data_IF_790251399190
#
_entry.id   IF_790251399190
#
_cell.length_a   1.000
_cell.length_b   1.000
_cell.length_c   1.000
_cell.angle_alpha   90.00
_cell.angle_beta   90.00
_cell.angle_gamma   90.00
#
_symmetry.space_group_name_H-M   'P 1'
#
loop_
_entity.id
_entity.type
_entity.pdbx_description
1 polymer ?
#
# COMPACT_ATOMS: atom_id res chain seq x y z
N UNK A 1 9.11 -6.96 -8.70
CA UNK A 1 8.19 -6.53 -8.12
C UNK A 1 8.41 -6.93 -6.59
N UNK A 2 8.35 -5.96 -5.60
CA UNK A 2 8.03 -6.42 -4.25
C UNK A 2 6.98 -5.10 -3.15
N UNK A 3 6.78 -6.14 -2.26
CA UNK A 3 5.54 -5.43 -2.00
C UNK A 3 6.71 -4.30 -0.53
N UNK A 4 5.74 -2.91 -0.95
CA UNK A 4 6.04 -2.00 -0.46
C UNK A 4 4.93 -1.24 1.07
N UNK A 5 4.18 -2.17 0.78
CA UNK A 5 2.69 -1.94 1.58
C UNK A 5 1.94 -2.61 2.00
N UNK A 6 1.78 -2.97 3.40
CA UNK A 6 0.42 -3.96 3.83
C UNK A 6 -0.57 -3.24 3.91
N UNK A 7 -1.71 -3.06 3.51
CA UNK A 7 -2.84 -1.94 3.91
C UNK A 7 -4.04 -2.48 4.56
N UNK A 8 -4.51 -2.23 5.38
CA UNK A 8 -5.82 -2.80 6.36
C UNK A 8 -6.67 -2.94 5.60
N UNK A 9 -6.74 -1.88 4.46
CA UNK A 9 -8.48 -1.96 3.56
C UNK A 9 -8.06 -1.89 2.22
N UNK A 10 -8.71 -1.52 1.36
CA UNK A 10 -8.69 -1.18 -0.31
C UNK A 10 -8.47 0.65 -0.77
N UNK A 11 -9.13 1.30 0.25
CA UNK A 11 -8.94 2.71 0.66
C UNK A 11 -7.77 2.97 0.84
N UNK A 12 -6.82 2.35 1.68
CA UNK A 12 -5.97 2.70 2.53
C UNK A 12 -4.50 2.36 1.48
N UNK A 13 -4.80 1.51 0.86
CA UNK A 13 -3.65 0.78 -0.24
C UNK A 13 -3.92 1.80 -1.36
N UNK A 14 -4.74 2.59 -1.76
CA UNK A 14 -5.55 3.76 -2.84
C UNK A 14 -4.55 4.57 -2.65
N UNK A 15 -4.82 5.33 -1.01
CA UNK A 15 -4.14 6.39 -0.65
C UNK A 15 -2.40 6.23 -0.53
N UNK A 16 -1.76 5.45 -0.20
CA UNK A 16 -0.51 4.83 -0.55
C UNK A 16 0.05 4.62 -1.97
N UNK A 17 -0.19 4.30 -2.40
CA UNK A 17 -0.28 4.41 -3.86
C UNK A 17 -0.80 5.50 -4.65
N UNK A 18 -1.73 6.41 -3.94
CA UNK A 18 -1.86 7.75 -4.70
C UNK A 18 -0.27 9.12 -4.13
N UNK A 19 0.09 8.62 -2.85
CA UNK A 19 1.51 8.85 -2.48
C UNK A 19 2.83 8.81 -2.77
N UNK A 20 3.03 7.22 -3.60
CA UNK A 20 3.70 7.06 -3.85
C UNK A 20 4.04 7.45 -5.40
N UNK A 21 3.01 7.51 -6.05
CA UNK A 21 2.61 8.04 -7.42
C UNK A 21 2.90 9.79 -7.98
N UNK A 22 2.64 10.12 -6.57
CA UNK A 22 2.86 11.79 -6.39
C UNK A 22 4.45 12.38 -6.28
N UNK A 23 5.28 11.03 -6.16
CA UNK A 23 7.09 11.13 -5.59
C UNK A 23 7.03 10.52 -7.21
N UNK A 24 6.38 10.49 -8.42
CA UNK A 24 7.12 10.03 -9.25
C UNK A 24 7.60 8.10 -9.56
N UNK A 25 7.03 7.62 -8.16
CA UNK A 25 7.08 6.18 -8.01
C UNK A 25 5.85 5.32 -8.78
N UNK A 26 6.07 4.37 -9.40
CA UNK A 26 4.71 3.42 -9.93
C UNK A 26 4.21 2.75 -8.94
N UNK A 27 3.05 2.59 -8.59
CA UNK A 27 2.74 2.09 -7.34
C UNK A 27 1.67 0.76 -7.95
N UNK A 28 1.61 -0.36 -7.55
CA UNK A 28 0.22 -1.47 -7.82
C UNK A 28 -0.39 -1.63 -6.76
N UNK A 29 -1.72 -1.81 -6.98
CA UNK A 29 -2.55 -2.28 -5.26
C UNK A 29 -3.12 -3.25 -5.97
N UNK A 30 -2.51 -4.81 -5.40
CA UNK A 30 -2.88 -5.83 -5.30
C UNK A 30 -4.03 -6.41 -4.24
N UNK A 31 -4.92 -7.07 -4.49
CA UNK A 31 -5.72 -8.30 -3.21
C UNK A 31 -7.50 -8.08 -3.59
N UNK A 32 -7.55 -7.49 -4.91
CA UNK A 32 -9.03 -7.85 -5.17
C UNK A 32 -9.78 -9.41 -5.45
N UNK A 33 -8.60 -10.20 -5.73
CA UNK A 33 -9.10 -11.25 -6.45
C UNK A 33 -9.63 -12.78 -5.22
N UNK A 34 -9.18 -12.50 -3.79
CA UNK A 34 -9.79 -13.19 -2.66
C UNK A 34 -10.85 -12.47 -2.17
N UNK A 35 -11.73 -11.61 -2.44
CA UNK A 35 -12.79 -11.14 -2.13
C UNK A 35 -13.96 -12.18 -2.56
N UNK A 36 -13.45 -12.68 -3.83
CA UNK A 36 -14.95 -13.40 -4.39
C UNK A 36 -15.04 -15.07 -4.46
N UNK A 37 -13.90 -15.67 -3.43
CA UNK A 37 -13.56 -16.67 -2.81
C UNK A 37 -13.64 -17.26 -1.65
N UNK A 38 -13.38 -15.87 -0.72
CA UNK A 38 -13.15 -15.75 0.85
C UNK A 38 -14.38 -15.10 1.44
N UNK A 39 -15.24 -14.50 1.38
CA UNK A 39 -16.13 -13.23 1.30
C UNK A 39 -15.62 -12.15 2.28
N UNK A 40 -15.97 -10.91 2.28
CA UNK A 40 -15.88 -9.78 2.92
C UNK A 40 -14.73 -9.88 4.55
N UNK A 41 -14.43 -10.69 5.04
CA UNK A 41 -14.18 -10.76 6.33
C UNK A 41 -12.59 -11.85 6.17
N UNK A 42 -12.83 -12.38 4.89
CA UNK A 42 -11.40 -12.42 4.22
C UNK A 42 -10.56 -12.16 3.01
N UNK A 43 -10.86 -10.48 3.01
CA UNK A 43 -10.01 -9.88 2.48
C UNK A 43 -9.11 -8.77 3.19
N UNK A 44 -9.60 -8.60 4.33
CA UNK A 44 -8.59 -7.57 5.45
C UNK A 44 -7.59 -8.51 5.58
N UNK A 45 -6.30 -8.01 4.82
CA UNK A 45 -4.96 -8.70 5.21
C UNK A 45 -4.38 -8.74 3.47
N UNK A 46 -5.40 -8.91 2.86
CA UNK A 46 -4.45 -9.06 1.62
C UNK A 46 -4.15 -7.86 0.23
N UNK A 47 -4.62 -6.79 0.95
CA UNK A 47 -4.35 -5.57 0.00
C UNK A 47 -2.76 -5.22 0.49
N UNK A 48 -2.13 -5.42 -0.44
CA UNK A 48 -0.58 -4.79 -0.86
C UNK A 48 -0.64 -3.76 -2.02
N UNK A 49 0.40 -3.21 -1.51
CA UNK A 49 1.41 -1.67 -3.02
C UNK A 49 2.18 -2.64 -3.22
N UNK A 50 2.48 -2.70 -4.22
CA UNK A 50 3.70 -3.43 -4.78
C UNK A 50 4.41 -2.01 -5.98
N UNK A 51 5.84 -2.68 -5.66
CA UNK A 51 6.58 -1.26 -6.49
C UNK A 51 7.25 -2.37 -7.17
N UNK A 52 8.44 -1.62 -8.30
CA UNK A 52 9.43 -2.08 -8.68
C UNK A 52 10.46 -2.08 -7.81
N UNK A 53 11.53 -3.24 -7.96
CA UNK A 53 13.21 -3.35 -7.04
C UNK A 53 13.62 -2.29 -6.98
N UNK A 54 13.75 -1.60 -7.72
CA UNK A 54 14.95 -0.46 -7.99
C UNK A 54 14.02 0.62 -6.91
N UNK A 55 12.62 1.08 -7.36
CA UNK A 55 11.94 1.94 -6.24
C UNK A 55 11.69 1.34 -4.52
N UNK A 56 11.95 0.51 -4.34
CA UNK A 56 11.69 -0.04 -2.91
C UNK A 56 12.06 0.16 -1.77
N UNK A 57 12.89 0.53 -1.82
CA UNK A 57 13.52 1.61 -1.07
C UNK A 57 13.25 2.84 -0.54
N UNK A 58 13.38 3.93 -1.43
CA UNK A 58 12.73 4.76 -1.82
C UNK A 58 10.84 5.33 -1.52
N UNK A 59 10.47 4.29 -1.81
CA UNK A 59 8.89 3.94 -1.07
C UNK A 59 8.82 3.70 0.09
N UNK A 60 9.85 2.45 0.61
CA UNK A 60 9.76 2.44 2.02
C UNK A 60 9.70 3.81 2.55
N UNK A 61 11.33 4.08 2.53
CA UNK A 61 11.19 5.46 3.55
C UNK A 61 10.00 6.12 3.41
N UNK A 62 9.55 7.15 1.92
CA UNK A 62 8.28 7.91 2.08
C UNK A 62 7.07 7.27 2.61
N UNK A 63 6.47 6.22 2.80
CA UNK A 63 5.77 5.42 3.76
C UNK A 63 5.65 5.78 5.17
N UNK A 64 7.61 5.64 5.56
CA UNK A 64 7.77 5.70 6.74
C UNK A 64 6.88 6.92 7.17
N UNK A 65 7.34 8.23 6.12
CA UNK A 65 7.36 9.35 7.15
C UNK A 65 5.48 9.63 6.86
N UNK A 66 5.22 9.63 6.01
CA UNK A 66 3.87 9.63 6.16
C UNK A 66 3.44 8.62 7.42
N UNK A 67 3.53 7.58 7.39
CA UNK A 67 2.95 6.74 8.91
C UNK A 67 3.60 7.71 9.90
N UNK A 68 4.61 8.33 10.82
CA UNK A 68 4.96 9.23 11.22
C UNK A 68 4.20 9.88 11.69
N UNK A 69 3.96 11.18 10.39
CA UNK A 69 3.24 11.85 10.39
C UNK A 69 1.53 11.94 10.90
N UNK A 70 1.15 10.77 10.54
CA UNK A 70 -0.44 10.25 10.98
C UNK A 70 -0.16 10.31 12.15
N UNK A 71 0.74 9.57 13.11
CA UNK A 71 1.01 8.96 14.47
C UNK A 71 0.59 10.13 15.28
N UNK A 72 1.56 11.26 14.84
CA UNK A 72 1.45 12.38 15.70
C UNK A 72 0.15 13.38 15.81
N UNK A 73 -0.69 13.32 14.99
CA UNK A 73 -2.21 13.65 14.74
C UNK A 73 -3.04 13.01 14.99
N UNK A 74 -2.90 12.27 16.10
CA UNK A 74 -4.01 10.97 16.47
C UNK A 74 -3.87 11.10 18.39
#
# INVERSE_FOLDING_TARGET
MQIAYRARDITEAHIIAGLLRANHIEAHVGGHYLQGALGEIGAAGFTNVHVADEDWVLARALIEDYEANRLEQS
#
